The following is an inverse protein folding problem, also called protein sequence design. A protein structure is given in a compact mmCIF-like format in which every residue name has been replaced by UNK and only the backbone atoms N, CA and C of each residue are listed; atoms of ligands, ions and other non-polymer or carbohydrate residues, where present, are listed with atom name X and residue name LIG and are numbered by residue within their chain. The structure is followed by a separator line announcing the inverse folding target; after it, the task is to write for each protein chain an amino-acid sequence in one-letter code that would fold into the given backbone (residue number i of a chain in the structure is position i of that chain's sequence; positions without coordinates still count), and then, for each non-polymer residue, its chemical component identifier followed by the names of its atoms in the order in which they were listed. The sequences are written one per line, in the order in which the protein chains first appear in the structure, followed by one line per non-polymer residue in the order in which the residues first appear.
data_IF_866016354891
#
_entry.id   IF_866016354891
#
_cell.length_a   1.000
_cell.length_b   1.000
_cell.length_c   1.000
_cell.angle_alpha   90.00
_cell.angle_beta   90.00
_cell.angle_gamma   90.00
#
_symmetry.space_group_name_H-M   'P 1'
#
loop_
_entity.id
_entity.type
_entity.pdbx_description
1 polymer ?
#
# COMPACT_ATOMS: atom_id res chain seq x y z
N UNK A 1 5.24 -6.81 -8.31
CA UNK A 1 5.01 -6.89 -7.19
C UNK A 1 4.06 -7.86 -6.37
N UNK A 2 4.18 -8.41 -5.17
CA UNK A 2 3.71 -10.08 -5.17
C UNK A 2 2.84 -9.69 -3.49
N UNK A 3 2.01 -10.67 -3.04
CA UNK A 3 1.32 -10.89 -2.40
C UNK A 3 1.60 -11.37 -1.49
N UNK A 4 1.38 -10.97 0.41
CA UNK A 4 2.26 -12.19 1.67
C UNK A 4 1.91 -13.60 1.24
N UNK A 5 0.77 -13.93 0.32
CA UNK A 5 0.30 -15.00 0.24
C UNK A 5 0.69 -15.65 -0.65
N UNK A 6 0.88 -15.37 -1.57
CA UNK A 6 1.46 -15.22 -2.85
C UNK A 6 2.89 -15.60 -2.98
N UNK A 7 4.14 -14.91 -2.13
CA UNK A 7 5.91 -14.87 -1.63
C UNK A 7 5.18 -16.18 -0.64
N UNK A 8 4.36 -16.07 0.15
CA UNK A 8 4.61 -17.31 0.87
C UNK A 8 4.42 -18.67 0.18
N UNK A 9 3.71 -19.53 -0.76
CA UNK A 9 3.47 -20.05 -1.84
C UNK A 9 4.73 -20.34 -2.44
N UNK A 10 5.19 -19.64 -2.95
CA UNK A 10 6.28 -19.13 -3.90
C UNK A 10 7.28 -19.70 -3.32
N UNK A 11 7.88 -19.10 -2.08
CA UNK A 11 9.14 -20.13 -1.40
C UNK A 11 8.77 -20.88 -0.64
N UNK A 12 7.76 -21.85 -0.42
CA UNK A 12 7.41 -23.36 -0.08
C UNK A 12 7.63 -24.05 -0.84
N UNK A 13 7.48 -23.74 -2.41
CA UNK A 13 7.31 -24.33 -3.72
C UNK A 13 8.89 -24.45 -3.79
N UNK A 14 9.34 -23.91 -3.93
CA UNK A 14 11.06 -23.14 -4.13
C UNK A 14 11.85 -24.24 -3.47
N UNK A 15 11.61 -23.93 -2.11
CA UNK A 15 12.41 -24.43 -0.82
C UNK A 15 12.07 -26.35 -0.56
N UNK A 16 11.18 -26.25 -0.72
CA UNK A 16 10.57 -27.60 -0.60
C UNK A 16 10.00 -27.88 0.77
N UNK A 17 10.06 -26.63 1.50
CA UNK A 17 9.69 -26.66 2.85
C UNK A 17 8.45 -26.12 2.68
N UNK A 18 7.74 -27.50 3.55
CA UNK A 18 6.34 -27.03 3.85
C UNK A 18 5.89 -26.49 5.56
N UNK A 19 4.99 -25.89 5.35
CA UNK A 19 4.34 -25.48 6.50
C UNK A 19 2.87 -25.10 6.72
N UNK A 20 2.57 -25.64 8.29
CA UNK A 20 1.10 -25.52 8.54
C UNK A 20 0.89 -24.15 9.22
N UNK A 21 1.68 -23.49 9.46
CA UNK A 21 2.32 -21.91 10.38
C UNK A 21 1.29 -20.67 9.65
N UNK A 22 0.78 -20.15 10.91
CA UNK A 22 -0.32 -18.93 10.04
C UNK A 22 0.93 -18.11 9.44
N UNK A 23 0.52 -17.48 8.13
CA UNK A 23 1.59 -16.67 7.35
C UNK A 23 1.91 -15.67 7.86
N UNK A 24 1.30 -15.00 9.02
CA UNK A 24 1.50 -13.80 9.73
C UNK A 24 2.71 -14.38 10.92
N UNK A 25 2.95 -15.32 11.28
CA UNK A 25 4.08 -15.88 11.94
C UNK A 25 5.22 -16.24 11.42
N UNK A 26 5.52 -16.26 10.01
CA UNK A 26 6.70 -16.45 9.63
C UNK A 26 7.08 -15.63 8.74
N UNK A 27 6.28 -15.47 7.96
CA UNK A 27 6.64 -13.98 6.14
C UNK A 27 7.28 -13.01 7.26
N UNK A 28 6.59 -12.71 7.77
CA UNK A 28 7.45 -11.10 8.78
C UNK A 28 8.81 -11.30 8.79
N UNK A 29 9.35 -12.39 9.28
CA UNK A 29 10.20 -12.75 9.99
C UNK A 29 11.47 -12.96 8.66
N UNK A 30 10.69 -13.95 7.49
CA UNK A 30 11.60 -14.15 6.32
C UNK A 30 11.95 -12.59 5.42
N UNK A 31 11.10 -11.93 5.89
CA UNK A 31 10.71 -10.06 5.11
C UNK A 31 12.29 -9.39 5.83
N UNK A 32 12.27 -9.66 7.42
CA UNK A 32 12.93 -9.00 7.79
C UNK A 32 14.91 -9.58 7.56
N UNK A 33 14.71 -10.89 7.57
CA UNK A 33 15.93 -11.25 7.18
C UNK A 33 16.49 -11.02 5.59
N UNK A 34 15.39 -10.81 4.70
CA UNK A 34 15.92 -10.09 3.58
C UNK A 34 15.96 -8.83 3.73
N UNK A 35 15.29 -7.94 4.21
CA UNK A 35 15.92 -6.82 4.30
C UNK A 35 17.09 -6.41 5.19
N UNK A 36 17.23 -7.21 5.91
CA UNK A 36 18.44 -7.05 6.65
C UNK A 36 20.01 -7.31 5.27
N UNK A 37 19.91 -8.33 4.82
CA UNK A 37 20.79 -9.23 3.43
C UNK A 37 20.76 -7.95 2.66
N UNK A 38 20.00 -7.53 2.03
CA UNK A 38 19.58 -6.24 0.89
C UNK A 38 20.20 -5.22 1.33
N UNK A 39 19.66 -4.59 2.80
CA UNK A 39 21.08 -3.53 3.62
C UNK A 39 22.22 -3.38 3.37
N UNK A 40 22.78 -4.58 3.76
CA UNK A 40 24.27 -5.12 3.97
C UNK A 40 24.69 -5.38 2.67
N UNK A 41 24.04 -5.66 1.38
CA UNK A 41 24.29 -5.69 -0.06
C UNK A 41 23.92 -4.34 -0.45
N UNK A 42 23.61 -2.95 0.00
CA UNK A 42 23.38 -1.95 -0.26
C UNK A 42 22.58 -2.19 -1.93
N UNK A 43 21.61 -3.06 -1.58
CA UNK A 43 20.27 -3.04 -3.09
C UNK A 43 19.27 -2.42 -2.22
N UNK A 44 18.20 -1.99 -3.07
CA UNK A 44 17.08 -1.25 -2.85
C UNK A 44 16.00 -1.99 -2.26
N UNK A 45 15.26 -1.79 -1.07
CA UNK A 45 14.23 -2.48 -0.37
C UNK A 45 12.99 -3.32 -1.01
N UNK A 46 13.63 -4.67 -0.84
CA UNK A 46 12.95 -5.73 -1.61
C UNK A 46 11.45 -5.69 -0.84
N UNK A 47 11.54 -5.38 -0.04
CA UNK A 47 10.41 -5.85 0.93
C UNK A 47 9.48 -4.76 0.45
N UNK A 48 9.32 -3.86 0.02
CA UNK A 48 8.67 -2.72 -1.30
C UNK A 48 7.37 -3.74 -2.04
N UNK A 49 8.31 -4.49 -2.25
CA UNK A 49 7.31 -5.39 -3.06
C UNK A 49 6.58 -6.28 -2.71
N UNK A 50 6.37 -6.63 -1.41
CA UNK A 50 5.43 -7.72 -0.66
C UNK A 50 4.50 -6.70 -0.16
N UNK A 51 3.28 -6.98 -0.87
CA UNK A 51 1.70 -6.35 0.35
C UNK A 51 1.16 -7.23 0.65
N UNK A 52 0.14 -6.43 1.02
CA UNK A 52 -1.00 -7.44 1.49
C UNK A 52 -2.02 -7.51 0.60
N UNK A 53 -3.13 -8.15 0.93
CA UNK A 53 -4.25 -9.19 -0.25
C UNK A 53 -4.99 -7.57 -0.95
N UNK A 54 -5.27 -6.81 -0.02
CA UNK A 54 -5.37 -5.32 -0.32
C UNK A 54 -4.59 -4.01 -0.97
N UNK A 55 -3.26 -4.56 -1.57
CA UNK A 55 -2.42 -4.23 -2.10
C UNK A 55 -1.46 -2.71 -0.99
N UNK A 56 -1.69 -2.96 -0.28
CA UNK A 56 -1.55 -2.02 1.35
C UNK A 56 -0.36 -3.11 1.56
N UNK A 57 0.89 -1.40 2.50
CA UNK A 57 2.14 -2.58 3.25
C UNK A 57 2.28 -3.12 4.41
N UNK A 58 2.67 -4.12 4.49
CA UNK A 58 2.85 -4.57 5.91
C UNK A 58 3.38 -4.42 6.68
N UNK A 59 3.25 -5.04 7.71
CA UNK A 59 4.55 -4.97 9.17
C UNK A 59 6.07 -5.19 8.46
N UNK A 60 6.45 -6.48 7.66
CA UNK A 60 7.49 -6.76 7.28
C UNK A 60 8.34 -6.19 6.22
N UNK A 61 7.47 -4.52 5.85
CA UNK A 61 8.26 -3.14 5.19
C UNK A 61 8.42 -2.03 6.51
N UNK A 62 7.27 -2.13 6.89
CA UNK A 62 7.13 -1.16 8.45
C UNK A 62 8.35 -1.04 8.72
N UNK A 63 8.76 -2.12 9.76
CA UNK A 63 9.93 -2.38 10.94
C UNK A 63 11.01 -2.94 10.41
N UNK A 64 10.82 -3.39 8.46
CA UNK A 64 12.35 -3.76 8.68
C UNK A 64 13.44 -2.80 8.19
N UNK A 65 14.44 -2.75 8.50
CA UNK A 65 15.58 -2.02 7.99
C UNK A 65 15.75 -1.41 6.40
N UNK A 66 15.55 -0.53 6.30
CA UNK A 66 15.90 -0.16 4.95
C UNK A 66 17.47 0.50 4.40
N UNK A 67 18.16 -0.12 3.44
CA UNK A 67 19.35 0.42 2.75
C UNK A 67 19.61 1.69 2.14
N UNK A 68 18.20 2.29 2.19
CA UNK A 68 18.50 3.87 1.81
C UNK A 68 18.10 5.11 2.50
N UNK A 69 19.18 5.76 2.85
CA UNK A 69 19.07 6.45 4.11
C UNK A 69 17.98 8.08 3.99
N UNK A 70 17.17 7.73 3.46
CA UNK A 70 15.66 8.74 3.33
C UNK A 70 14.67 8.79 4.60
N UNK A 71 14.33 9.88 4.64
CA UNK A 71 13.32 10.60 5.41
C UNK A 71 12.05 9.91 5.04
N UNK A 72 11.71 9.55 6.06
CA UNK A 72 10.20 9.02 6.34
C UNK A 72 9.23 9.23 5.76
N UNK A 73 8.98 9.48 4.80
CA UNK A 73 7.56 10.12 4.28
C UNK A 73 5.99 10.15 5.17
N UNK A 74 5.21 11.12 5.88
CA UNK A 74 4.63 10.46 6.24
C UNK A 74 3.03 9.95 5.67
N UNK A 75 3.08 9.60 4.21
CA UNK A 75 2.66 8.70 3.21
C UNK A 75 3.39 7.62 3.26
N UNK A 76 3.11 6.41 4.05
CA UNK A 76 4.12 5.31 4.08
C UNK A 76 3.69 4.63 2.99
N UNK A 77 2.86 4.41 1.99
CA UNK A 77 2.69 3.74 1.09
C UNK A 77 3.03 4.69 -0.23
N UNK A 78 3.07 5.97 -0.34
CA UNK A 78 3.57 6.57 -1.31
C UNK A 78 5.72 6.15 -1.19
N UNK A 79 5.87 6.16 0.54
CA UNK A 79 7.60 5.89 0.35
C UNK A 79 7.53 4.67 0.10
N UNK A 80 6.90 3.56 0.06
CA UNK A 80 7.17 2.12 -0.16
C UNK A 80 7.20 2.16 -1.84
N UNK A 81 6.23 3.00 -2.43
CA UNK A 81 6.31 3.50 -3.81
C UNK A 81 7.83 3.55 -4.26
N UNK A 82 8.33 5.22 -4.06
CA UNK A 82 9.82 4.97 -4.00
C UNK A 82 10.52 4.46 -4.57
N UNK A 83 10.72 3.07 -3.11
CA UNK A 83 11.15 1.98 -2.73
C UNK A 83 11.08 1.04 -3.70
N UNK A 84 9.83 0.76 -3.86
CA UNK A 84 9.50 0.14 -5.59
C UNK A 84 10.04 0.26 -6.70
N UNK A 85 10.01 1.51 -6.78
CA UNK A 85 10.46 2.11 -7.95
C UNK A 85 12.01 1.71 -8.45
N UNK A 86 12.50 1.95 -7.25
CA UNK A 86 14.22 1.69 -6.72
C UNK A 86 14.83 0.10 -7.26
N UNK A 87 13.56 -0.57 -6.86
CA UNK A 87 13.88 -2.37 -7.27
C UNK A 87 13.45 -2.55 -9.09
N UNK A 88 12.65 -1.70 -9.16
CA UNK A 88 12.16 -2.17 -10.20
C UNK A 88 13.78 -1.06 -11.00
N UNK A 89 14.06 -0.16 -10.85
CA UNK A 89 15.13 0.61 -11.97
C UNK A 89 16.73 -0.32 -11.74
N UNK A 90 16.55 -1.53 -10.49
CA UNK A 90 17.65 -2.14 -10.09
C UNK A 90 17.88 -3.46 -11.23
N UNK A 91 16.44 -3.76 -11.28
CA UNK A 91 16.47 -5.75 -11.22
C UNK A 91 15.52 -5.48 -12.63
N UNK A 92 14.80 -5.04 -13.25
CA UNK A 92 13.44 -4.70 -14.24
C UNK A 92 14.53 -4.54 -15.59
N UNK A 93 14.32 -4.98 -16.33
CA UNK A 93 15.12 -5.06 -17.76
C UNK A 93 14.34 -4.16 -18.59
N UNK A 94 12.93 -3.44 -18.92
CA UNK A 94 12.04 -3.16 -19.44
C UNK A 94 11.81 -1.33 -18.82
N UNK A 95 12.55 -0.54 -18.10
CA UNK A 95 12.36 -0.08 -17.60
C UNK A 95 12.48 1.02 -18.31
N UNK A 96 11.06 2.35 -18.54
CA UNK A 96 10.92 3.31 -19.12
C UNK A 96 12.67 4.37 -19.49
N UNK A 97 12.85 4.66 -20.35
CA UNK A 97 13.53 5.70 -20.70
C UNK A 97 13.42 7.15 -19.81
N UNK A 98 12.35 7.44 -18.75
CA UNK A 98 12.48 7.99 -18.14
C UNK A 98 12.56 7.87 -16.26
N UNK A 99 13.17 6.52 -16.14
CA UNK A 99 13.07 5.84 -15.06
C UNK A 99 12.01 5.29 -14.22
N UNK A 100 10.71 5.58 -14.84
CA UNK A 100 9.55 5.37 -14.10
C UNK A 100 8.58 6.38 -13.38
N UNK A 101 7.85 6.39 -12.66
CA UNK A 101 7.81 7.28 -11.17
C UNK A 101 6.99 6.04 -10.05
N UNK A 102 7.10 6.67 -9.19
CA UNK A 102 6.38 6.40 -8.18
C UNK A 102 4.92 6.34 -7.99
N UNK A 103 4.17 5.11 -7.94
CA UNK A 103 2.97 4.97 -8.39
C UNK A 103 2.34 3.73 -6.87
N UNK A 104 1.56 4.47 -6.59
CA UNK A 104 1.06 4.07 -4.93
C UNK A 104 0.20 2.30 -5.87
N UNK A 105 -0.04 1.34 -5.09
CA UNK A 105 -0.95 0.17 -5.52
C UNK A 105 -2.04 0.62 -6.27
N UNK A 106 -2.69 -0.33 -7.01
CA UNK A 106 -4.06 0.55 -7.66
C UNK A 106 -4.77 0.28 -6.70
N UNK A 107 -5.24 -0.75 -5.42
CA UNK A 107 -6.09 -0.81 -4.79
C UNK A 107 -5.89 0.22 -3.89
N UNK A 108 -4.86 0.68 -3.17
CA UNK A 108 -5.01 1.98 -2.48
C UNK A 108 -5.47 2.82 -3.34
N UNK A 109 -5.14 3.21 -4.67
CA UNK A 109 -5.29 4.17 -5.00
C UNK A 109 -7.23 4.42 -5.14
N UNK A 110 -7.81 3.17 -5.62
CA UNK A 110 -8.94 3.54 -5.59
C UNK A 110 -9.64 3.10 -4.50
N UNK A 111 -8.82 2.68 -2.93
CA UNK A 111 -9.62 2.82 -1.70
C UNK A 111 -9.62 3.82 -1.43
N UNK A 112 -8.43 5.13 -1.95
CA UNK A 112 -8.86 6.37 -1.43
C UNK A 112 -9.56 7.61 -2.13
N UNK A 113 -9.38 6.91 -3.51
CA UNK A 113 -10.53 7.91 -4.28
C UNK A 113 -11.85 7.45 -3.24
N UNK A 114 -12.59 6.09 -3.22
CA UNK A 114 -13.46 5.74 -2.45
C UNK A 114 -13.81 6.60 -1.63
N UNK A 115 -12.77 6.57 -0.45
CA UNK A 115 -13.04 7.46 0.90
C UNK A 115 -13.06 8.64 0.48
N UNK A 116 -12.27 9.30 -0.59
CA UNK A 116 -12.23 10.94 -0.91
C UNK A 116 -13.70 11.45 -1.64
N UNK A 117 -14.57 10.19 -2.27
CA UNK A 117 -15.80 10.74 -2.82
C UNK A 117 -16.86 10.51 -1.45
N UNK A 118 -16.78 9.65 -0.47
CA UNK A 118 -17.45 9.53 0.64
C UNK A 118 -17.23 11.03 1.51
N UNK A 119 -16.45 11.28 1.74
CA UNK A 119 -16.28 12.74 2.40
C UNK A 119 -16.92 13.94 1.44
N UNK A 120 -16.54 13.81 0.70
CA UNK A 120 -17.05 14.87 -0.37
C UNK A 120 -18.81 14.89 -0.38
N UNK A 121 -19.60 13.98 -0.86
CA UNK A 121 -20.75 13.45 -0.30
C UNK A 121 -21.25 13.90 1.04
N UNK A 122 -20.99 13.80 2.05
CA UNK A 122 -21.04 14.42 3.38
C UNK A 122 -20.50 15.86 3.79
N UNK A 123 -20.12 16.58 3.23
CA UNK A 123 -20.01 17.68 3.03
C UNK A 123 -20.61 18.52 2.43
N UNK A 124 -21.10 18.11 1.26
CA UNK A 124 -21.90 19.07 0.35
C UNK A 124 -23.31 18.57 0.40
N UNK A 125 -23.95 18.37 1.53
CA UNK A 125 -25.54 18.15 1.79
C UNK A 125 -26.22 19.52 1.46
N UNK A 126 -26.96 19.63 0.67
CA UNK A 126 -27.97 21.02 0.14
C UNK A 126 -28.54 21.56 1.20
N UNK A 127 -28.42 23.04 1.91
CA UNK A 127 -29.41 23.66 3.02
C UNK A 127 -30.66 24.04 2.30
N UNK A 128 -31.68 23.97 3.22
CA UNK A 128 -32.91 24.07 2.45
C UNK A 128 -33.06 25.75 2.57
N UNK A 129 -33.10 26.28 1.23
CA UNK A 129 -33.35 27.64 0.41
C UNK A 129 -34.65 28.51 1.61
N UNK A 130 -35.14 27.97 2.30
CA UNK A 130 -36.12 28.67 3.41
C UNK A 130 -35.73 28.75 5.01
N UNK A 131 -35.21 27.58 5.61
CA UNK A 131 -34.47 27.72 6.65
C UNK A 131 -33.31 27.25 7.05
N UNK A 132 -32.29 27.11 5.26
CA UNK A 132 -31.05 26.59 5.85
C UNK A 132 -30.72 25.34 7.10
N UNK A 133 -31.69 24.55 7.13
CA UNK A 133 -31.48 23.15 7.66
C UNK A 133 -30.70 22.14 6.73
N UNK A 134 -29.74 21.68 7.23
CA UNK A 134 -29.34 20.37 6.18
C UNK A 134 -30.83 19.21 5.58
N UNK A 135 -30.60 19.33 4.27
CA UNK A 135 -31.43 18.58 3.56
C UNK A 135 -30.97 16.73 4.03
N UNK A 136 -31.69 16.08 4.43
CA UNK A 136 -31.75 15.00 4.25
C UNK A 136 -31.71 14.17 3.29
N UNK A 137 -31.17 12.93 2.50
CA UNK A 137 -30.95 12.14 1.43
C UNK A 137 -32.18 12.47 0.50
N UNK A 138 -33.60 12.33 0.85
CA UNK A 138 -34.69 12.43 0.11
C UNK A 138 -34.87 14.20 -0.92
N UNK A 139 -34.01 14.56 -0.11
CA UNK A 139 -34.18 15.92 -0.45
C UNK A 139 -35.06 17.12 -0.01
N UNK A 140 -36.25 16.91 0.53
CA UNK A 140 -37.35 17.24 1.32
C UNK A 140 -36.96 18.06 2.58
N UNK A 141 -37.04 18.81 2.52
CA UNK A 141 -36.90 19.46 4.47
C UNK A 141 -38.30 19.26 5.65
N UNK A 142 -37.94 18.64 6.40
CA UNK A 142 -39.30 18.27 7.24
C UNK A 142 -39.72 19.35 8.11
N UNK A 143 -38.76 20.57 8.46
CA UNK A 143 -39.48 21.71 9.02
C UNK A 143 -40.09 22.41 8.12
N UNK A 144 -40.18 22.62 6.83
CA UNK A 144 -40.64 23.66 5.93
C UNK A 144 -41.65 22.47 4.49
N UNK A 145 -42.21 21.83 5.29
CA UNK A 145 -42.85 20.87 4.61
C UNK A 145 -44.42 21.58 4.57
#
# INVERSE_FOLDING_TARGET
MITYKELASHVQEVSGVQTRMLLTNWVGKLLEAVAREVKEAGEPPLTSLCVRQDGTIGPGYTHAPKSVDDEVDDDLELYAAKHRLLCYQRFASDVPAGGGTPTITPKVQQARARAQKMRRVETVRPLCPNCFTELPMTGTCNYCR
#
